data_IF_141531120384
#
_entry.id   IF_141531120384
#
_cell.length_a   1.000
_cell.length_b   1.000
_cell.length_c   1.000
_cell.angle_alpha   90.00
_cell.angle_beta   90.00
_cell.angle_gamma   90.00
#
_symmetry.space_group_name_H-M   'P 1'
#
loop_
_entity.id
_entity.type
_entity.pdbx_description
1 polymer ?
#
# COMPACT_ATOMS: atom_id res chain seq x y z
N UNK A 1 58.36 -11.19 12.13
CA UNK A 1 58.38 -12.29 11.22
C UNK A 1 56.96 -13.37 11.80
N UNK A 2 56.05 -14.05 11.37
CA UNK A 2 55.46 -13.75 9.62
C UNK A 2 54.19 -13.34 10.18
N UNK A 3 53.33 -13.00 9.37
CA UNK A 3 51.51 -12.41 9.08
C UNK A 3 51.30 -13.41 8.13
N UNK A 4 50.19 -14.17 8.73
CA UNK A 4 49.70 -14.63 7.76
C UNK A 4 48.57 -14.08 6.67
N UNK A 5 48.79 -13.28 5.21
CA UNK A 5 47.56 -13.01 4.61
C UNK A 5 46.77 -14.06 3.89
N UNK A 6 45.68 -13.14 4.31
CA UNK A 6 44.09 -14.13 3.17
C UNK A 6 44.57 -13.81 1.78
N UNK A 7 44.21 -15.06 0.82
CA UNK A 7 44.04 -15.03 -0.26
C UNK A 7 42.79 -14.09 -1.23
N UNK A 8 42.96 -13.08 -2.20
CA UNK A 8 41.89 -12.96 -2.70
C UNK A 8 40.67 -13.69 -3.84
N UNK A 9 39.49 -12.79 -3.80
CA UNK A 9 38.75 -13.81 -4.96
C UNK A 9 39.27 -13.61 -6.26
N UNK A 10 39.16 -14.76 -7.34
CA UNK A 10 39.52 -14.36 -8.27
C UNK A 10 37.72 -14.04 -8.57
N UNK A 11 37.94 -12.86 -9.88
CA UNK A 11 37.14 -12.57 -11.03
C UNK A 11 36.83 -13.16 -12.17
N UNK A 12 35.71 -14.01 -12.31
CA UNK A 12 35.75 -14.42 -13.64
C UNK A 12 35.02 -13.39 -14.52
N UNK A 13 35.72 -13.66 -15.71
CA UNK A 13 35.19 -12.47 -17.00
C UNK A 13 34.06 -13.21 -18.50
N UNK A 14 33.53 -12.01 -18.29
CA UNK A 14 31.98 -12.16 -19.59
C UNK A 14 32.69 -13.45 -20.67
N UNK A 15 31.76 -14.24 -20.93
CA UNK A 15 31.33 -15.03 -22.21
C UNK A 15 30.69 -14.05 -22.92
N UNK A 16 31.00 -14.48 -24.82
CA UNK A 16 30.38 -13.80 -25.59
C UNK A 16 28.90 -14.42 -25.79
N UNK A 17 28.24 -13.79 -26.56
CA UNK A 17 26.64 -14.44 -27.44
C UNK A 17 26.97 -14.85 -28.33
N UNK A 18 25.95 -15.97 -28.21
CA UNK A 18 25.92 -16.82 -29.80
C UNK A 18 24.64 -16.35 -30.95
N UNK A 19 24.49 -16.96 -32.05
CA UNK A 19 23.74 -16.13 -33.31
C UNK A 19 22.47 -16.41 -33.45
N UNK A 20 22.12 -15.58 -34.03
CA UNK A 20 20.39 -15.90 -34.79
C UNK A 20 20.72 -16.51 -35.94
N UNK A 21 19.22 -16.75 -36.69
CA UNK A 21 19.29 -17.16 -38.21
C UNK A 21 19.13 -18.55 -38.73
N UNK A 22 17.75 -18.85 -39.17
CA UNK A 22 18.20 -20.15 -40.27
C UNK A 22 16.90 -20.98 -39.93
N UNK A 23 16.60 -21.71 -41.16
CA UNK A 23 15.70 -21.47 -42.41
C UNK A 23 14.04 -22.04 -42.55
N UNK A 24 13.81 -21.49 -44.00
CA UNK A 24 12.04 -22.10 -43.98
C UNK A 24 11.91 -23.41 -45.00
N UNK A 25 10.97 -24.10 -44.59
CA UNK A 25 10.26 -24.87 -45.51
C UNK A 25 8.98 -24.69 -45.36
N UNK A 26 7.99 -24.66 -47.17
CA UNK A 26 6.50 -24.55 -47.16
C UNK A 26 5.63 -25.41 -47.04
N UNK A 27 4.47 -25.53 -46.98
CA UNK A 27 3.56 -25.98 -47.54
C UNK A 27 2.16 -26.15 -46.82
N UNK A 28 0.89 -25.81 -46.99
CA UNK A 28 0.33 -25.48 -47.91
C UNK A 28 -1.25 -26.45 -47.66
N UNK A 29 -2.16 -25.51 -47.30
CA UNK A 29 -3.77 -26.01 -47.48
C UNK A 29 -4.75 -26.57 -48.62
N UNK A 30 -6.02 -27.17 -48.40
CA UNK A 30 -6.92 -26.49 -47.16
C UNK A 30 -8.18 -27.50 -47.15
N UNK A 31 -9.12 -26.73 -45.50
CA UNK A 31 -10.28 -26.51 -45.15
C UNK A 31 -11.75 -27.79 -46.04
N UNK A 32 -12.88 -27.90 -46.14
CA UNK A 32 -13.83 -27.44 -44.47
C UNK A 32 -14.18 -29.03 -43.91
N UNK A 33 -15.11 -28.26 -42.64
CA UNK A 33 -16.34 -28.83 -42.28
C UNK A 33 -16.91 -28.50 -40.82
N UNK A 34 -18.08 -27.86 -41.00
CA UNK A 34 -19.06 -27.56 -39.78
C UNK A 34 -18.31 -27.94 -38.12
N UNK A 35 -18.92 -27.06 -37.13
CA UNK A 35 -19.90 -26.35 -37.31
C UNK A 35 -20.90 -25.70 -35.58
N UNK A 36 -20.85 -24.73 -35.58
CA UNK A 36 -22.11 -24.37 -34.39
C UNK A 36 -21.53 -24.43 -32.66
N UNK A 37 -21.30 -23.62 -32.15
CA UNK A 37 -21.78 -23.15 -30.75
C UNK A 37 -21.50 -21.74 -30.37
N UNK A 38 -22.27 -20.73 -31.04
CA UNK A 38 -22.06 -19.19 -30.40
C UNK A 38 -22.36 -19.53 -28.69
N UNK A 39 -22.09 -18.21 -27.95
CA UNK A 39 -22.69 -17.34 -27.59
C UNK A 39 -21.77 -15.98 -27.45
N UNK A 40 -22.03 -14.73 -27.28
CA UNK A 40 -21.69 -13.55 -27.05
C UNK A 40 -20.14 -13.35 -26.94
N UNK A 41 -20.09 -11.93 -27.81
CA UNK A 41 -19.07 -10.92 -27.91
C UNK A 41 -19.14 -10.39 -26.32
N UNK A 42 -18.05 -9.43 -26.23
CA UNK A 42 -17.72 -8.27 -25.11
C UNK A 42 -16.73 -7.47 -25.25
N UNK A 43 -16.06 -7.31 -26.32
CA UNK A 43 -14.53 -6.54 -26.01
C UNK A 43 -15.04 -4.80 -25.75
N UNK A 44 -14.34 -4.98 -24.34
CA UNK A 44 -14.23 -3.21 -24.20
C UNK A 44 -12.49 -3.14 -23.19
N UNK A 45 -11.65 -2.87 -24.24
CA UNK A 45 -10.22 -1.91 -23.94
C UNK A 45 -10.98 -1.45 -22.44
N UNK A 46 -9.89 -2.01 -21.26
CA UNK A 46 -9.32 -0.60 -19.99
C UNK A 46 -7.85 -0.34 -20.78
N UNK A 47 -7.89 0.87 -21.85
CA UNK A 47 -6.76 1.10 -21.74
C UNK A 47 -6.89 2.64 -21.39
N UNK A 48 -6.97 4.00 -20.63
CA UNK A 48 -6.92 4.80 -20.15
C UNK A 48 -6.08 5.63 -20.33
N UNK A 49 -5.96 6.69 -21.42
CA UNK A 49 -4.86 7.43 -21.67
C UNK A 49 -4.65 8.73 -21.31
N UNK A 50 -3.47 9.31 -21.45
CA UNK A 50 -3.01 10.06 -20.27
C UNK A 50 -3.97 11.50 -21.02
N UNK A 51 -3.73 12.64 -19.53
CA UNK A 51 -4.08 13.35 -19.93
C UNK A 51 -5.53 14.23 -19.62
N UNK A 52 -6.60 13.91 -19.30
CA UNK A 52 -8.15 14.42 -18.91
C UNK A 52 -7.90 14.17 -17.22
N UNK A 53 -8.35 16.01 -16.95
CA UNK A 53 -8.99 16.40 -15.69
C UNK A 53 -10.23 15.26 -15.07
N UNK A 54 -9.77 14.82 -13.90
CA UNK A 54 -11.41 14.01 -13.11
C UNK A 54 -12.29 14.63 -13.44
N UNK A 55 -13.54 14.18 -13.93
CA UNK A 55 -14.95 14.54 -13.75
C UNK A 55 -15.63 14.52 -12.27
N UNK A 56 -16.22 15.59 -11.93
CA UNK A 56 -17.05 15.87 -10.48
C UNK A 56 -18.16 15.01 -10.82
N UNK A 57 -17.61 13.89 -10.28
CA UNK A 57 -18.67 12.43 -10.01
C UNK A 57 -19.23 12.31 -8.80
N UNK A 58 -20.47 12.01 -8.44
CA UNK A 58 -20.40 11.98 -6.80
C UNK A 58 -19.72 11.46 -5.78
N UNK A 59 -19.78 12.02 -4.16
CA UNK A 59 -18.66 11.30 -3.33
C UNK A 59 -19.60 10.38 -3.08
N UNK A 60 -19.29 9.08 -3.51
CA UNK A 60 -19.59 7.73 -2.73
C UNK A 60 -18.67 7.60 -1.68
N UNK A 61 -18.77 7.41 -0.78
CA UNK A 61 -17.99 7.48 0.65
C UNK A 61 -18.27 8.01 2.23
N UNK A 62 -18.47 7.11 2.77
CA UNK A 62 -19.01 7.20 4.44
C UNK A 62 -20.28 8.24 4.79
N UNK A 63 -20.97 7.59 5.22
CA UNK A 63 -22.18 8.23 6.12
C UNK A 63 -22.11 9.86 6.68
N UNK A 64 -22.68 10.42 6.75
CA UNK A 64 -22.32 11.94 7.56
C UNK A 64 -22.90 11.28 8.91
N UNK A 65 -21.77 11.60 9.92
CA UNK A 65 -21.76 12.42 11.22
C UNK A 65 -21.67 13.52 11.48
N UNK A 66 -22.72 14.13 12.06
CA UNK A 66 -22.89 15.98 12.08
C UNK A 66 -22.26 16.03 14.03
N UNK A 67 -21.29 17.55 13.76
CA UNK A 67 -21.07 17.42 15.45
C UNK A 67 -22.34 18.63 15.80
N UNK A 68 -22.27 18.37 16.85
CA UNK A 68 -23.29 18.72 17.53
C UNK A 68 -23.44 20.35 17.74
N UNK A 69 -22.49 20.94 17.07
CA UNK A 69 -22.35 22.71 16.90
C UNK A 69 -22.80 23.18 15.84
N UNK A 70 -22.96 22.29 14.65
CA UNK A 70 -23.87 22.66 12.97
C UNK A 70 -22.71 22.99 12.32
N UNK A 71 -21.40 22.97 12.75
CA UNK A 71 -20.48 23.25 11.17
C UNK A 71 -20.13 22.38 10.71
N UNK A 72 -20.71 22.93 8.92
CA UNK A 72 -19.98 21.48 7.98
C UNK A 72 -18.57 21.70 8.39
N UNK A 73 -17.42 20.54 9.25
CA UNK A 73 -16.16 20.44 9.24
C UNK A 73 -15.56 20.59 7.86
N UNK A 74 -14.60 21.37 7.68
CA UNK A 74 -14.00 21.29 6.21
C UNK A 74 -13.45 19.82 5.89
N UNK A 75 -13.76 19.21 5.18
CA UNK A 75 -13.13 18.24 4.76
C UNK A 75 -11.48 17.83 4.58
N UNK A 76 -10.77 19.13 4.82
CA UNK A 76 -9.62 19.32 4.81
C UNK A 76 -9.13 20.34 5.80
N UNK A 77 -8.40 20.30 6.82
CA UNK A 77 -7.67 21.13 7.45
C UNK A 77 -6.70 22.39 6.35
N UNK A 78 -6.92 23.20 6.47
CA UNK A 78 -5.92 24.09 6.17
C UNK A 78 -3.98 23.52 6.25
N UNK A 79 -3.01 23.91 5.50
CA UNK A 79 -1.98 23.39 5.65
C UNK A 79 -1.43 22.05 5.81
N UNK A 80 -2.45 21.23 6.57
CA UNK A 80 -2.14 19.47 6.17
C UNK A 80 -1.94 19.03 4.80
N UNK A 81 -2.50 19.22 3.82
CA UNK A 81 -1.86 18.96 2.28
C UNK A 81 -0.43 19.67 2.37
N UNK A 82 -0.33 20.92 2.60
CA UNK A 82 1.23 21.23 2.50
C UNK A 82 2.45 20.50 4.00
N UNK A 83 2.03 20.62 4.92
CA UNK A 83 2.73 19.47 5.84
C UNK A 83 2.93 18.27 5.40
N UNK A 84 2.16 17.37 4.86
CA UNK A 84 1.77 16.06 3.64
C UNK A 84 2.88 16.35 2.57
N UNK A 85 3.08 17.29 1.98
CA UNK A 85 4.12 17.93 0.93
C UNK A 85 5.38 17.88 1.61
N UNK A 86 5.70 18.56 2.71
CA UNK A 86 6.87 18.59 2.70
C UNK A 86 7.49 17.13 3.97
N UNK A 87 6.55 16.65 4.50
CA UNK A 87 6.75 15.24 4.32
C UNK A 87 7.46 14.42 3.67
N UNK A 88 6.54 14.55 2.67
CA UNK A 88 6.77 13.12 1.28
C UNK A 88 8.63 13.44 0.84
N UNK A 89 9.24 14.74 0.75
CA UNK A 89 10.74 15.23 0.75
C UNK A 89 11.38 14.30 1.66
N UNK A 90 11.10 14.49 2.93
CA UNK A 90 12.05 14.41 4.33
C UNK A 90 11.48 13.26 5.06
N UNK A 91 11.37 11.95 4.11
CA UNK A 91 10.97 10.55 4.83
C UNK A 91 11.81 10.08 5.04
N UNK A 92 11.82 9.06 6.08
CA UNK A 92 12.76 8.05 6.59
C UNK A 92 13.12 7.13 5.33
N UNK A 93 14.15 6.52 5.49
CA UNK A 93 15.03 5.71 4.49
C UNK A 93 13.45 4.14 4.80
N UNK A 94 13.24 4.06 6.23
CA UNK A 94 12.24 2.85 6.26
C UNK A 94 11.07 3.54 5.06
N UNK A 95 10.50 4.35 5.75
CA UNK A 95 9.01 4.94 5.03
C UNK A 95 9.86 4.76 3.77
N UNK A 96 10.64 5.11 3.19
CA UNK A 96 10.93 5.09 1.34
C UNK A 96 11.10 3.64 1.02
N UNK A 97 11.86 2.83 2.05
CA UNK A 97 11.61 1.35 1.57
C UNK A 97 10.47 0.39 1.68
N UNK A 98 9.15 1.10 2.54
CA UNK A 98 8.08 0.26 3.03
C UNK A 98 7.28 1.05 1.51
N UNK A 99 7.60 2.51 1.00
CA UNK A 99 6.70 2.68 0.19
C UNK A 99 7.09 2.09 -1.48
N UNK A 100 7.98 1.13 -1.44
CA UNK A 100 8.72 1.13 -3.14
C UNK A 100 7.57 0.03 -2.84
N UNK A 101 7.57 -1.02 -1.74
CA UNK A 101 6.69 -2.49 -2.14
C UNK A 101 5.53 -2.09 -2.18
N UNK A 102 4.97 -0.58 -1.66
CA UNK A 102 3.05 -0.65 -1.35
C UNK A 102 2.40 0.27 -2.81
N UNK A 103 3.56 0.91 -3.32
CA UNK A 103 2.90 2.19 -4.41
C UNK A 103 2.82 1.07 -5.50
N UNK A 104 2.07 1.68 -6.64
CA UNK A 104 0.95 1.44 -7.01
C UNK A 104 0.38 -0.06 -7.76
N UNK A 105 -0.26 -0.28 -6.35
CA UNK A 105 -0.53 -1.75 -6.63
C UNK A 105 0.20 -3.37 -6.06
N UNK A 106 1.70 -2.72 -5.87
CA UNK A 106 2.83 -3.86 -6.08
C UNK A 106 2.00 -5.22 -4.78
N UNK A 107 1.88 -4.56 -3.96
CA UNK A 107 1.17 -5.38 -2.66
C UNK A 107 0.01 -6.14 -2.65
N UNK A 108 0.08 -7.34 -3.66
CA UNK A 108 -1.31 -7.86 -3.77
C UNK A 108 -2.32 -7.70 -4.84
N UNK A 109 -2.39 -6.21 -5.05
CA UNK A 109 -3.41 -5.38 -5.95
C UNK A 109 -3.91 -4.13 -4.82
N UNK A 110 -3.50 -4.15 -4.17
CA UNK A 110 -4.18 -3.45 -2.87
C UNK A 110 -3.75 -1.84 -2.90
N UNK A 111 -4.63 -0.98 -3.07
CA UNK A 111 -4.03 0.82 -2.94
C UNK A 111 -3.72 1.38 -1.46
N UNK A 112 -2.54 1.51 -1.95
CA UNK A 112 -1.28 2.36 -0.77
C UNK A 112 -1.70 3.87 -1.35
N UNK A 113 -2.11 4.81 -0.37
CA UNK A 113 -1.24 6.11 -0.31
C UNK A 113 -0.70 5.96 0.97
N UNK A 114 0.62 7.34 0.68
CA UNK A 114 1.35 7.45 1.35
C UNK A 114 1.17 8.97 2.02
N UNK A 115 1.63 9.42 2.96
CA UNK A 115 1.36 10.48 4.34
C UNK A 115 -0.02 11.27 3.85
N UNK A 116 -1.04 10.96 4.38
CA UNK A 116 -2.54 11.24 3.98
C UNK A 116 -2.98 11.96 5.01
N UNK A 117 -3.24 12.85 4.73
CA UNK A 117 -4.35 14.13 5.99
C UNK A 117 -5.60 13.38 5.98
N UNK A 118 -5.85 13.47 7.64
CA UNK A 118 -7.11 12.77 8.15
C UNK A 118 -7.28 13.45 9.17
N UNK A 119 -8.35 14.01 8.95
CA UNK A 119 -8.86 15.59 10.22
C UNK A 119 -7.60 15.95 10.02
N UNK A 120 -7.42 16.15 11.39
CA UNK A 120 -6.03 17.15 12.32
C UNK A 120 -4.80 16.14 11.95
N UNK A 121 -4.75 15.00 11.57
CA UNK A 121 -3.45 14.24 11.71
C UNK A 121 -3.15 13.59 10.49
N UNK A 122 -1.80 13.51 10.23
CA UNK A 122 -1.67 12.66 9.01
C UNK A 122 -0.66 11.02 9.44
N UNK A 123 -0.92 10.44 8.08
CA UNK A 123 -1.00 8.80 8.43
C UNK A 123 0.31 8.48 7.63
N UNK A 124 1.13 7.58 7.90
CA UNK A 124 2.20 7.51 7.03
C UNK A 124 1.70 7.06 5.74
N UNK A 125 1.41 5.40 5.51
CA UNK A 125 0.24 5.10 4.85
C UNK A 125 -0.88 4.73 5.15
N UNK A 126 -2.15 4.62 3.74
CA UNK A 126 -3.18 4.53 4.13
C UNK A 126 -3.71 3.72 2.89
N UNK A 127 -4.47 2.53 3.46
CA UNK A 127 -5.26 1.14 2.28
C UNK A 127 -6.79 1.65 2.42
N UNK A 128 -7.12 2.90 1.81
CA UNK A 128 -8.71 3.31 2.07
C UNK A 128 -9.48 1.97 1.49
N UNK A 129 -9.14 1.00 0.84
CA UNK A 129 -10.33 0.10 0.44
C UNK A 129 -10.34 -1.41 1.47
N UNK A 130 -9.27 -0.91 2.19
CA UNK A 130 -9.61 -1.77 3.40
C UNK A 130 -9.60 -1.23 4.63
N UNK A 131 -9.80 -0.26 4.80
CA UNK A 131 -9.90 1.08 5.69
C UNK A 131 -8.47 0.60 6.78
N UNK A 132 -7.51 0.19 6.38
CA UNK A 132 -6.01 0.12 7.64
C UNK A 132 -5.22 1.10 7.16
N UNK A 133 -4.51 1.81 8.15
CA UNK A 133 -3.55 2.64 8.30
C UNK A 133 -2.20 1.70 8.51
N UNK A 134 -1.38 2.14 7.92
CA UNK A 134 0.18 1.34 8.60
C UNK A 134 1.59 2.74 8.85
N UNK A 135 1.63 3.03 9.90
CA UNK A 135 2.51 3.67 10.53
C UNK A 135 3.78 3.22 11.12
N UNK A 136 5.23 4.29 11.00
CA UNK A 136 6.10 3.70 10.84
C UNK A 136 6.70 4.89 12.04
N UNK A 137 6.93 3.86 13.60
CA UNK A 137 7.34 4.98 14.63
C UNK A 137 9.11 4.56 14.66
N UNK A 138 9.43 5.78 14.87
CA UNK A 138 10.99 6.37 15.41
C UNK A 138 11.12 6.18 17.15
N UNK A 139 10.05 5.92 17.78
CA UNK A 139 10.34 6.15 18.87
C UNK A 139 9.57 4.90 19.57
N UNK A 140 10.29 5.19 21.30
CA UNK A 140 9.47 3.82 21.97
C UNK A 140 7.74 4.43 22.68
N UNK A 141 7.72 5.32 22.25
CA UNK A 141 6.43 5.96 22.85
C UNK A 141 4.81 6.35 22.22
N UNK A 142 4.67 4.87 21.86
CA UNK A 142 3.78 4.49 21.13
C UNK A 142 2.03 4.72 22.76
N UNK A 143 2.92 5.18 23.93
CA UNK A 143 1.76 5.33 24.84
C UNK A 143 1.73 7.00 25.53
N UNK A 144 2.46 7.42 24.69
CA UNK A 144 1.72 9.19 24.87
C UNK A 144 0.49 9.10 25.03
N UNK A 145 0.37 10.06 25.66
CA UNK A 145 -1.78 10.58 25.70
C UNK A 145 -1.73 11.36 24.73
N UNK A 146 -0.94 12.29 23.69
CA UNK A 146 -1.19 12.27 21.91
C UNK A 146 -1.61 11.54 21.26
N UNK A 147 -0.92 10.00 21.14
CA UNK A 147 -0.61 9.21 20.65
C UNK A 147 -1.74 8.22 20.91
N UNK A 148 -2.37 7.90 22.60
CA UNK A 148 -3.78 7.27 22.47
C UNK A 148 -5.20 7.79 21.86
N UNK A 149 -4.76 9.52 22.43
CA UNK A 149 -5.71 10.23 21.61
C UNK A 149 -6.01 10.61 20.04
N UNK A 150 -5.30 10.65 19.64
CA UNK A 150 -4.69 10.22 17.96
C UNK A 150 -5.45 8.65 18.10
N UNK A 151 -4.76 7.62 17.92
CA UNK A 151 -5.21 6.37 17.73
C UNK A 151 -6.84 6.25 17.86
N UNK A 152 -7.59 6.77 19.19
CA UNK A 152 -8.79 6.47 19.27
C UNK A 152 -10.16 7.19 18.09
N UNK A 153 -9.12 8.34 17.96
CA UNK A 153 -9.81 9.34 16.62
C UNK A 153 -9.67 8.57 15.64
N UNK A 154 -8.27 8.42 15.20
CA UNK A 154 -8.38 6.92 13.53
C UNK A 154 -9.31 5.97 13.72
N UNK A 155 -9.46 5.55 15.02
CA UNK A 155 -10.20 3.93 14.93
C UNK A 155 -11.64 4.44 14.88
N UNK A 156 -12.58 5.32 15.27
CA UNK A 156 -14.17 6.07 15.38
C UNK A 156 -13.86 6.61 14.02
N UNK A 157 -13.03 7.13 13.08
CA UNK A 157 -12.99 7.22 11.58
C UNK A 157 -13.08 6.22 10.88
N UNK A 158 -13.13 4.32 11.97
CA UNK A 158 -12.97 3.45 10.97
C UNK A 158 -11.78 2.74 10.77
N UNK A 159 -10.85 3.45 10.53
CA UNK A 159 -9.50 3.05 10.39
C UNK A 159 -9.43 2.03 11.69
N UNK A 160 -8.48 0.71 11.03
CA UNK A 160 -7.81 0.04 11.89
C UNK A 160 -6.08 0.64 11.46
N UNK A 161 -5.59 0.68 12.98
CA UNK A 161 -3.58 1.37 13.03
C UNK A 161 -2.93 0.27 13.00
N UNK A 162 -2.13 -0.27 12.43
CA UNK A 162 -0.92 -1.30 12.45
C UNK A 162 0.37 -0.19 12.55
N UNK A 163 1.32 -0.80 13.44
CA UNK A 163 2.67 0.44 13.86
C UNK A 163 3.79 -1.00 13.31
N UNK A 164 4.55 -0.35 13.01
CA UNK A 164 6.12 -0.89 12.86
C UNK A 164 7.34 0.00 13.41
N UNK A 165 8.07 -0.61 13.75
CA UNK A 165 9.48 0.49 14.88
C UNK A 165 10.25 0.40 12.98
N UNK A 166 10.83 1.67 12.99
CA UNK A 166 11.89 1.44 11.67
C UNK A 166 12.63 0.60 11.93
N UNK A 167 13.00 -0.20 13.03
CA UNK A 167 14.43 -1.41 12.72
C UNK A 167 13.71 -2.77 12.01
N UNK A 168 12.23 -3.08 12.00
CA UNK A 168 11.84 -3.59 11.65
C UNK A 168 11.87 -4.23 9.98
N UNK A 169 11.96 -2.92 9.77
CA UNK A 169 11.59 -2.63 8.21
C UNK A 169 12.85 -2.53 7.52
N UNK A 170 13.87 -2.14 8.08
CA UNK A 170 15.29 -2.61 8.06
C UNK A 170 15.93 -4.12 7.94
N UNK A 171 15.65 -4.85 9.07
CA UNK A 171 15.61 -5.93 9.57
C UNK A 171 15.22 -7.14 8.78
N UNK A 172 13.66 -7.48 8.35
CA UNK A 172 12.73 -8.19 7.50
C UNK A 172 11.56 -7.23 6.92
N UNK A 173 11.91 -6.45 5.72
CA UNK A 173 10.93 -5.79 5.19
C UNK A 173 9.97 -7.11 4.75
N UNK A 174 10.43 -8.50 4.86
CA UNK A 174 9.35 -9.59 4.35
C UNK A 174 8.41 -10.00 4.91
N UNK A 175 8.45 -9.68 6.60
CA UNK A 175 8.13 -10.18 7.49
C UNK A 175 6.85 -8.86 7.81
N UNK A 176 7.52 -7.91 7.47
CA UNK A 176 7.07 -6.62 7.67
C UNK A 176 5.91 -6.32 6.33
N UNK A 177 5.89 -7.15 5.32
CA UNK A 177 4.82 -7.05 4.35
C UNK A 177 3.69 -8.38 4.62
N UNK A 178 4.22 -9.11 5.04
CA UNK A 178 3.63 -10.46 5.23
C UNK A 178 2.66 -9.70 6.15
N UNK A 179 3.06 -10.07 7.33
CA UNK A 179 2.17 -9.13 8.45
C UNK A 179 0.69 -8.39 8.09
N UNK A 180 1.35 -7.30 7.06
CA UNK A 180 0.33 -5.91 6.25
C UNK A 180 -0.60 -7.10 5.46
N UNK A 181 -0.09 -7.74 5.02
CA UNK A 181 -1.17 -8.82 4.26
C UNK A 181 -1.99 -9.57 4.92
N UNK A 182 -1.87 -10.14 5.80
CA UNK A 182 -2.42 -10.72 6.77
C UNK A 182 -3.63 -9.82 7.32
N UNK A 183 -3.29 -8.62 7.61
CA UNK A 183 -4.26 -7.47 7.97
C UNK A 183 -5.06 -7.15 7.23
N UNK A 184 -4.77 -6.92 5.59
CA UNK A 184 -5.63 -7.30 4.92
C UNK A 184 -6.55 -7.97 4.12
N UNK A 185 -5.99 -9.39 4.68
CA UNK A 185 -7.09 -10.13 4.57
C UNK A 185 -7.98 -10.69 5.27
N UNK A 186 -8.17 -9.43 6.85
CA UNK A 186 -8.15 -9.75 7.92
C UNK A 186 -8.31 -11.81 8.13
N UNK A 187 -7.26 -11.36 8.75
CA UNK A 187 -6.50 -13.26 9.06
C UNK A 187 -5.69 -12.93 10.32
N UNK A 188 -6.42 -13.56 11.04
CA UNK A 188 -5.48 -13.69 12.77
C UNK A 188 -4.23 -13.85 12.78
N UNK A 189 -3.54 -12.67 13.20
CA UNK A 189 -2.71 -12.37 13.48
C UNK A 189 -2.17 -12.21 15.15
N UNK A 190 -1.07 -12.85 15.92
CA UNK A 190 -1.00 -12.26 17.50
C UNK A 190 0.08 -11.15 16.85
N UNK A 191 -0.47 -9.51 17.60
CA UNK A 191 0.84 -9.06 17.79
C UNK A 191 1.79 -9.24 18.60
N UNK A 192 3.22 -9.13 19.18
CA UNK A 192 3.90 -9.41 19.96
C UNK A 192 4.22 -7.78 21.15
N UNK A 193 3.44 -7.33 20.58
CA UNK A 193 3.86 -5.92 21.12
C UNK A 193 1.92 -5.34 21.66
N UNK A 194 1.77 -4.87 22.50
CA UNK A 194 -0.37 -4.29 22.60
C UNK A 194 0.18 -3.07 21.90
N UNK A 195 0.56 -1.93 21.54
CA UNK A 195 0.73 -0.92 20.86
C UNK A 195 0.63 -1.31 18.87
N UNK A 196 1.44 -2.65 18.95
CA UNK A 196 1.66 -2.93 17.45
C UNK A 196 -0.25 -3.10 16.63
N UNK A 197 -1.07 -3.24 17.39
CA UNK A 197 -2.06 -3.24 16.34
C UNK A 197 -3.40 -2.52 17.33
N UNK A 198 -4.21 -1.65 15.98
CA UNK A 198 -5.38 -0.84 17.02
C UNK A 198 -6.02 -1.05 16.38
N UNK A 199 -7.26 -1.98 16.32
CA UNK A 199 -8.37 -2.39 15.31
C UNK A 199 -9.31 -0.66 15.44
N UNK A 200 -10.05 -1.13 14.33
CA UNK A 200 -11.10 -0.18 14.30
C UNK A 200 -11.99 0.06 14.72
N UNK A 201 -12.92 0.72 15.36
CA UNK A 201 -14.14 1.00 16.22
C UNK A 201 -15.38 0.93 15.05
N UNK A 202 -15.85 -0.36 15.38
CA UNK A 202 -17.00 -0.92 14.70
C UNK A 202 -18.05 0.58 15.02
N UNK A 203 -18.50 1.12 14.06
CA UNK A 203 -19.91 2.20 14.51
C UNK A 203 -20.75 1.15 13.97
N UNK A 204 -21.63 0.32 15.05
CA UNK A 204 -22.57 -0.60 15.02
C UNK A 204 -23.38 -0.35 14.27
N UNK A 205 -23.77 -0.91 12.96
CA UNK A 205 -24.89 -1.35 13.16
C UNK A 205 -25.44 -2.28 14.52
N UNK A 206 -25.68 -1.78 15.43
CA UNK A 206 -26.84 -2.32 16.61
C UNK A 206 -27.66 -3.42 15.77
N UNK A 207 -28.19 -4.30 16.25
CA UNK A 207 -28.92 -5.43 15.71
C UNK A 207 -29.97 -5.07 16.68
N UNK A 208 -31.45 -4.80 16.47
CA UNK A 208 -32.61 -5.04 17.35
C UNK A 208 -33.02 -5.90 17.87
#
# INVERSE_FOLDING_TARGET
MIVPTRPSPLIRPFGPPSPRRGEETRGNTPDPTTGVMKICDGASHFFSPPGRRWPEGPDEGARLMVDHTGKKAAKRQPGKTTQARKLRRDETDAEYRLWYELKGRRLNGFKFSRQVPLGAYIADFVCREKMLIVELDGSQHASSPHNRQRTLWLNGQGYAVLRFWNHEVFEDLSSTLTTILAVLNAETFLPDHPDRYSPALVTGNTPQ
#
